data_IF_005716205761
#
_entry.id   IF_005716205761
#
_cell.length_a   1.000
_cell.length_b   1.000
_cell.length_c   1.000
_cell.angle_alpha   90.00
_cell.angle_beta   90.00
_cell.angle_gamma   90.00
#
_symmetry.space_group_name_H-M   'P 1'
#
loop_
_entity.id
_entity.type
_entity.pdbx_description
1 polymer ?
#
# COMPACT_ATOMS: atom_id res chain seq x y z
N UNK A 1 -23.95 25.57 -6.61
CA UNK A 1 -22.71 25.95 -6.05
C UNK A 1 -22.41 24.84 -5.53
N UNK A 2 -21.30 24.80 -6.24
CA UNK A 2 -20.64 23.25 -6.36
C UNK A 2 -18.92 23.70 -6.06
N UNK A 3 -18.86 24.04 -5.41
CA UNK A 3 -16.79 24.56 -5.20
C UNK A 3 -16.28 23.17 -5.99
N UNK A 4 -15.57 23.20 -7.13
CA UNK A 4 -14.41 22.10 -7.17
C UNK A 4 -13.40 22.32 -6.64
N UNK A 5 -12.71 21.58 -5.62
CA UNK A 5 -11.63 21.43 -5.62
C UNK A 5 -10.32 20.52 -6.30
N UNK A 6 -9.45 21.62 -6.72
CA UNK A 6 -8.68 21.07 -7.92
C UNK A 6 -7.32 20.43 -7.08
N UNK A 7 -6.61 19.16 -7.14
CA UNK A 7 -5.92 18.71 -6.53
C UNK A 7 -4.77 18.17 -7.80
N UNK A 8 -4.22 18.25 -8.34
CA UNK A 8 -3.18 18.26 -9.75
C UNK A 8 -1.60 17.48 -9.20
N UNK A 9 -1.58 16.36 -8.89
CA UNK A 9 -0.57 15.44 -8.64
C UNK A 9 0.31 14.86 -10.09
N UNK A 10 1.58 15.84 -10.22
CA UNK A 10 2.71 15.47 -10.95
C UNK A 10 3.61 14.30 -10.67
N UNK A 11 3.60 13.61 -11.51
CA UNK A 11 4.72 12.73 -11.51
C UNK A 11 5.79 12.80 -12.56
N UNK A 12 7.04 13.22 -12.18
CA UNK A 12 8.13 12.96 -13.46
C UNK A 12 8.88 12.09 -12.59
N UNK A 13 9.42 11.23 -13.28
CA UNK A 13 9.98 10.29 -13.15
C UNK A 13 11.63 10.14 -14.66
N UNK A 14 12.15 11.07 -14.68
CA UNK A 14 13.41 11.08 -14.89
C UNK A 14 14.64 10.90 -14.10
N UNK A 15 15.42 10.11 -14.88
CA UNK A 15 16.24 8.88 -14.12
C UNK A 15 17.59 9.02 -15.84
N UNK A 16 18.24 9.93 -15.95
CA UNK A 16 19.57 10.03 -16.45
C UNK A 16 20.52 11.40 -16.16
N UNK A 17 21.43 11.29 -15.44
CA UNK A 17 22.48 12.30 -15.16
C UNK A 17 23.19 13.10 -16.16
N UNK A 18 23.13 14.51 -16.02
CA UNK A 18 24.50 14.98 -16.34
C UNK A 18 24.80 16.36 -15.15
N UNK A 19 25.64 16.58 -15.36
CA UNK A 19 26.40 17.69 -14.08
C UNK A 19 26.16 19.30 -14.88
N UNK A 20 25.83 20.04 -14.20
CA UNK A 20 25.72 21.17 -14.21
C UNK A 20 25.39 22.06 -12.88
N UNK A 21 26.62 22.43 -12.09
CA UNK A 21 26.36 22.72 -11.12
C UNK A 21 25.55 24.16 -11.10
N UNK A 22 24.21 24.51 -10.64
CA UNK A 22 24.10 25.63 -10.06
C UNK A 22 23.88 25.50 -8.37
N UNK A 23 24.43 26.72 -7.25
CA UNK A 23 24.40 26.34 -5.73
C UNK A 23 23.77 27.16 -5.49
N UNK A 24 23.10 26.13 -4.01
CA UNK A 24 22.51 26.79 -2.91
C UNK A 24 21.05 26.86 -2.79
N UNK A 25 20.50 25.87 -1.96
CA UNK A 25 19.56 26.44 -0.62
C UNK A 25 19.52 24.56 -0.11
N UNK A 26 19.68 24.68 1.15
CA UNK A 26 19.77 23.16 1.90
C UNK A 26 18.19 23.23 2.50
N UNK A 27 17.63 22.34 2.35
CA UNK A 27 16.19 21.99 2.95
C UNK A 27 16.02 20.46 2.92
N UNK A 28 16.81 20.28 3.91
CA UNK A 28 16.57 18.48 4.10
C UNK A 28 15.32 18.02 4.10
N UNK A 29 14.39 17.59 3.59
CA UNK A 29 13.40 16.77 3.79
C UNK A 29 13.42 15.70 2.94
N UNK A 30 13.82 14.09 3.01
CA UNK A 30 13.01 13.01 2.80
C UNK A 30 12.96 12.83 1.75
N UNK A 31 13.87 11.19 1.30
CA UNK A 31 13.93 10.85 0.37
C UNK A 31 12.36 10.20 0.19
N UNK A 32 11.63 10.62 -0.76
CA UNK A 32 9.86 10.17 -0.83
C UNK A 32 10.18 9.45 -1.61
N UNK A 33 10.24 8.14 -1.10
CA UNK A 33 9.31 6.70 -1.37
C UNK A 33 8.47 7.10 -2.37
N UNK A 34 8.49 7.02 -3.77
CA UNK A 34 7.40 6.94 -4.64
C UNK A 34 6.28 6.07 -4.18
N UNK A 35 5.38 6.56 -3.56
CA UNK A 35 3.82 5.87 -3.25
C UNK A 35 3.11 6.99 -4.10
N UNK A 36 2.50 6.21 -5.24
CA UNK A 36 1.61 6.66 -6.51
C UNK A 36 0.52 7.36 -5.28
N UNK A 37 0.62 8.84 -5.96
CA UNK A 37 -0.48 9.56 -5.30
C UNK A 37 -1.95 9.67 -5.90
N UNK A 38 -2.90 9.15 -5.14
CA UNK A 38 -4.26 8.36 -5.05
C UNK A 38 -5.04 9.66 -6.19
N UNK A 39 -5.25 10.82 -6.88
CA UNK A 39 -5.63 11.42 -8.13
C UNK A 39 -5.11 10.67 -9.33
N UNK A 40 -4.33 10.05 -9.73
CA UNK A 40 -3.61 9.82 -10.79
C UNK A 40 -4.03 8.22 -11.31
N UNK A 41 -4.83 7.48 -9.65
CA UNK A 41 -5.17 6.27 -10.07
C UNK A 41 -6.32 6.02 -10.52
N UNK A 42 -7.13 7.24 -9.79
CA UNK A 42 -8.79 7.10 -9.80
C UNK A 42 -9.42 8.06 -11.56
N UNK A 43 -7.86 8.81 -11.94
CA UNK A 43 -8.56 9.52 -13.55
C UNK A 43 -8.30 8.66 -14.35
N UNK A 44 -7.43 7.31 -14.48
CA UNK A 44 -6.94 6.04 -15.03
C UNK A 44 -8.63 5.31 -15.01
N UNK A 45 -8.70 5.33 -13.55
CA UNK A 45 -10.40 4.25 -14.01
C UNK A 45 -11.22 4.85 -13.93
N UNK A 46 -11.45 5.64 -14.00
CA UNK A 46 -12.32 6.58 -14.84
C UNK A 46 -12.32 6.27 -16.47
N UNK A 47 -10.97 6.66 -16.86
CA UNK A 47 -10.88 6.45 -18.47
C UNK A 47 -11.47 5.16 -18.80
N UNK A 48 -10.92 4.35 -17.75
CA UNK A 48 -11.21 2.58 -18.37
C UNK A 48 -12.81 2.41 -18.24
N UNK A 49 -13.19 2.91 -16.94
CA UNK A 49 -14.95 2.51 -16.78
C UNK A 49 -15.32 3.19 -18.21
N UNK A 50 -15.20 4.33 -18.53
CA UNK A 50 -15.79 5.51 -19.44
C UNK A 50 -15.97 4.07 -20.98
N UNK A 51 -15.06 3.78 -21.11
CA UNK A 51 -14.21 3.10 -22.55
C UNK A 51 -15.39 1.57 -22.45
N UNK A 52 -14.98 1.14 -21.13
CA UNK A 52 -15.49 -0.43 -21.46
C UNK A 52 -16.88 -1.03 -20.27
N UNK A 53 -17.37 0.18 -19.88
CA UNK A 53 -18.61 0.40 -19.23
C UNK A 53 -18.86 -0.61 -18.11
N UNK A 54 -17.33 -0.91 -17.31
CA UNK A 54 -17.30 -2.00 -16.15
C UNK A 54 -17.25 -0.53 -14.80
N UNK A 55 -17.80 -1.09 -13.85
CA UNK A 55 -17.32 -0.19 -12.51
C UNK A 55 -16.01 -0.54 -12.13
N UNK A 56 -15.14 0.47 -11.34
CA UNK A 56 -14.05 0.16 -10.83
C UNK A 56 -13.75 -1.29 -10.13
N UNK A 57 -14.83 -1.69 -9.45
CA UNK A 57 -14.65 -3.09 -8.71
C UNK A 57 -14.46 -3.85 -9.48
N UNK A 58 -15.72 -4.04 -10.72
CA UNK A 58 -15.24 -5.13 -11.35
C UNK A 58 -13.60 -5.01 -12.63
N UNK A 59 -13.09 -3.70 -13.00
CA UNK A 59 -11.68 -3.30 -13.16
C UNK A 59 -10.57 -4.08 -12.32
N UNK A 60 -10.85 -3.77 -11.42
CA UNK A 60 -9.74 -4.15 -9.82
C UNK A 60 -10.02 -5.82 -9.92
N UNK A 61 -11.28 -6.45 -9.74
CA UNK A 61 -11.23 -7.53 -10.42
C UNK A 61 -10.01 -8.38 -10.89
N UNK A 62 -10.52 -7.73 -11.98
CA UNK A 62 -10.19 -8.76 -13.54
C UNK A 62 -8.38 -8.29 -13.28
N UNK A 63 -8.01 -7.69 -13.26
CA UNK A 63 -6.12 -6.98 -12.77
C UNK A 63 -5.94 -7.95 -11.57
N UNK A 64 -7.02 -7.98 -10.58
CA UNK A 64 -6.33 -8.71 -9.62
C UNK A 64 -6.03 -10.24 -9.93
N UNK A 65 -6.97 -10.49 -10.84
CA UNK A 65 -6.89 -11.79 -11.21
C UNK A 65 -5.80 -11.90 -12.11
N UNK A 66 -5.21 -11.25 -12.29
CA UNK A 66 -3.61 -11.00 -13.27
C UNK A 66 -4.02 -10.64 -14.73
N UNK A 67 -5.32 -9.86 -14.95
CA UNK A 67 -5.08 -9.66 -16.29
C UNK A 67 -4.21 -8.25 -16.15
N UNK A 68 -3.91 -7.83 -17.58
CA UNK A 68 -3.27 -6.73 -17.95
C UNK A 68 -4.57 -5.36 -18.25
N UNK A 69 -4.08 -4.19 -18.01
CA UNK A 69 -5.30 -3.43 -18.60
C UNK A 69 -5.67 -3.46 -19.96
N UNK A 70 -4.56 -3.67 -20.89
CA UNK A 70 -4.98 -3.99 -22.20
C UNK A 70 -5.91 -4.82 -22.35
N UNK A 71 -5.84 -6.56 -21.64
CA UNK A 71 -6.77 -7.36 -21.81
C UNK A 71 -8.20 -7.09 -21.10
N UNK A 72 -8.26 -6.41 -19.82
CA UNK A 72 -9.35 -5.67 -19.58
C UNK A 72 -10.57 -4.75 -20.61
N UNK A 73 -9.82 -4.14 -21.01
CA UNK A 73 -10.18 -2.76 -21.88
C UNK A 73 -10.69 -3.98 -23.16
N UNK A 74 -10.23 -4.54 -24.28
CA UNK A 74 -10.35 -6.03 -24.93
C UNK A 74 -11.33 -6.59 -24.53
N UNK A 75 -11.40 -7.41 -23.51
CA UNK A 75 -12.57 -8.21 -22.95
C UNK A 75 -13.75 -7.55 -22.52
N UNK A 76 -13.90 -6.14 -22.71
CA UNK A 76 -15.04 -5.44 -22.69
C UNK A 76 -15.48 -4.91 -23.41
N UNK A 77 -14.57 -4.97 -25.21
CA UNK A 77 -14.93 -4.30 -25.95
C UNK A 77 -14.81 -2.70 -26.11
N UNK A 78 -13.59 -2.03 -25.16
CA UNK A 78 -12.88 -0.97 -25.40
C UNK A 78 -12.10 -1.35 -26.07
N UNK A 79 -11.63 0.35 -26.44
CA UNK A 79 -10.27 0.22 -27.44
C UNK A 79 -8.91 0.90 -26.73
N UNK A 80 -8.13 0.13 -26.63
CA UNK A 80 -6.80 0.55 -25.88
C UNK A 80 -5.94 2.18 -26.59
N UNK A 81 -6.39 2.09 -28.07
CA UNK A 81 -5.84 3.64 -28.50
C UNK A 81 -6.83 4.28 -27.79
N UNK A 82 -7.57 4.18 -27.69
CA UNK A 82 -9.06 5.32 -27.19
C UNK A 82 -8.37 6.01 -25.92
N UNK A 83 -7.74 4.98 -24.69
CA UNK A 83 -7.75 4.54 -23.71
C UNK A 83 -6.52 5.91 -23.62
N UNK A 84 -5.54 5.24 -24.80
CA UNK A 84 -3.84 5.82 -25.07
C UNK A 84 -4.22 6.82 -25.36
N UNK A 85 -4.85 7.53 -25.96
CA UNK A 85 -5.06 9.14 -26.09
C UNK A 85 -5.64 9.80 -25.51
N UNK A 86 -6.62 9.38 -24.57
CA UNK A 86 -7.03 9.93 -22.93
C UNK A 86 -5.83 10.19 -22.01
N UNK A 87 -5.19 9.49 -22.17
CA UNK A 87 -3.88 9.24 -21.20
C UNK A 87 -2.78 10.31 -21.63
N UNK A 88 -2.52 9.92 -22.61
CA UNK A 88 -1.76 11.20 -23.42
C UNK A 88 -1.93 12.32 -22.92
N UNK A 89 -3.35 13.08 -23.65
CA UNK A 89 -4.24 14.63 -23.53
C UNK A 89 -4.07 14.79 -22.02
N UNK A 90 -4.12 14.01 -20.73
CA UNK A 90 -4.00 14.69 -19.62
C UNK A 90 -3.27 14.67 -19.53
N UNK A 91 -1.70 14.01 -19.86
CA UNK A 91 -0.78 14.12 -19.27
C UNK A 91 -0.14 15.11 -20.11
N UNK A 92 -0.72 15.47 -21.24
CA UNK A 92 0.00 17.24 -21.65
C UNK A 92 -0.72 18.08 -21.28
N UNK A 93 -1.57 17.70 -20.83
CA UNK A 93 -2.57 19.23 -19.86
C UNK A 93 -1.77 19.24 -18.68
N UNK A 94 -1.37 18.38 -17.87
CA UNK A 94 -0.89 18.30 -16.31
C UNK A 94 0.75 19.09 -16.93
N UNK A 95 1.21 18.45 -18.08
CA UNK A 95 2.81 18.99 -18.15
C UNK A 95 3.13 20.56 -18.56
N UNK A 96 1.61 20.92 -19.41
CA UNK A 96 1.68 22.26 -19.79
C UNK A 96 0.77 22.74 -18.42
N UNK A 97 0.59 22.44 -17.30
CA UNK A 97 0.19 23.24 -16.25
C UNK A 97 1.96 23.27 -15.39
N UNK A 98 2.23 22.15 -15.48
CA UNK A 98 3.30 22.52 -14.29
C UNK A 98 4.47 23.01 -15.01
N UNK A 99 4.79 23.19 -16.46
CA UNK A 99 5.57 24.73 -16.77
C UNK A 99 5.35 25.92 -16.75
N UNK A 100 3.71 26.13 -16.66
CA UNK A 100 3.13 27.36 -16.34
C UNK A 100 3.02 27.75 -14.86
N UNK A 101 3.55 27.00 -13.61
CA UNK A 101 3.63 27.02 -12.67
C UNK A 101 4.85 27.04 -12.26
N UNK A 102 5.73 26.84 -13.27
CA UNK A 102 7.46 27.18 -12.77
C UNK A 102 8.05 25.89 -12.15
N UNK A 103 6.98 24.99 -12.00
CA UNK A 103 7.44 23.48 -11.40
C UNK A 103 8.70 22.44 -12.04
N UNK A 104 8.46 22.68 -13.64
CA UNK A 104 9.17 21.91 -14.66
C UNK A 104 9.66 22.94 -15.60
N UNK A 105 10.82 22.94 -16.02
CA UNK A 105 11.22 23.78 -17.54
C UNK A 105 10.46 23.56 -18.70
N UNK A 106 10.70 23.92 -19.90
CA UNK A 106 9.60 24.06 -21.00
C UNK A 106 10.97 22.47 -21.70
N UNK A 107 12.13 22.28 -21.45
CA UNK A 107 12.47 21.30 -21.77
C UNK A 107 12.31 20.12 -20.70
N UNK A 108 12.42 20.13 -19.97
CA UNK A 108 11.93 18.70 -18.93
C UNK A 108 10.60 18.19 -19.62
N UNK A 109 9.66 19.41 -20.07
CA UNK A 109 8.54 18.90 -20.13
C UNK A 109 8.51 18.13 -21.82
N UNK A 110 9.15 18.48 -22.40
CA UNK A 110 9.31 18.33 -23.67
C UNK A 110 10.09 16.71 -23.47
N UNK A 111 11.32 16.61 -23.02
CA UNK A 111 11.43 15.08 -22.88
C UNK A 111 10.52 14.11 -22.18
N UNK A 112 9.32 14.71 -21.14
CA UNK A 112 8.84 13.62 -20.68
C UNK A 112 7.87 13.43 -21.84
N UNK A 113 7.47 14.56 -22.94
CA UNK A 113 6.47 13.99 -23.54
C UNK A 113 6.54 12.98 -24.80
N UNK A 114 8.36 13.24 -25.11
CA UNK A 114 8.72 12.15 -25.93
C UNK A 114 8.58 10.66 -25.14
N UNK A 115 8.44 10.34 -24.11
CA UNK A 115 8.73 9.17 -23.42
C UNK A 115 7.01 9.01 -22.99
N UNK A 116 6.43 9.34 -22.62
CA UNK A 116 4.37 9.29 -22.69
C UNK A 116 4.16 7.87 -23.14
N UNK A 117 4.14 7.86 -24.84
CA UNK A 117 3.36 6.86 -25.25
C UNK A 117 4.01 5.65 -25.24
N UNK A 118 5.50 5.47 -24.50
CA UNK A 118 6.03 4.37 -24.16
C UNK A 118 5.58 3.71 -23.01
N UNK A 119 5.49 5.10 -21.96
CA UNK A 119 5.45 4.70 -20.55
C UNK A 119 4.26 4.31 -20.17
N UNK A 120 2.90 5.29 -20.96
CA UNK A 120 1.44 4.78 -20.91
C UNK A 120 1.42 3.20 -21.36
N UNK A 121 1.96 2.99 -22.42
CA UNK A 121 2.43 1.30 -23.29
C UNK A 121 2.65 0.44 -21.99
N UNK A 122 3.60 0.83 -21.11
CA UNK A 122 3.97 -0.26 -20.53
C UNK A 122 3.02 -0.42 -19.00
N UNK A 123 2.76 0.67 -19.01
CA UNK A 123 1.08 1.09 -17.90
C UNK A 123 0.23 -0.02 -18.25
N UNK A 124 -0.34 -0.44 -19.25
CA UNK A 124 -1.36 -0.68 -20.08
C UNK A 124 -0.88 -1.62 -19.99
N UNK A 125 0.08 -2.73 -20.22
CA UNK A 125 0.57 -4.09 -20.45
C UNK A 125 1.06 -4.73 -19.66
N UNK A 126 1.32 -3.85 -17.96
CA UNK A 126 1.98 -4.35 -17.05
C UNK A 126 0.70 -5.46 -16.78
N UNK A 127 1.36 -6.88 -15.86
CA UNK A 127 0.56 -7.16 -15.17
C UNK A 127 0.66 -6.72 -13.87
N UNK A 128 -0.19 -6.12 -13.10
CA UNK A 128 -0.23 -5.92 -11.35
C UNK A 128 0.01 -6.84 -10.38
N UNK A 129 1.20 -7.36 -10.44
CA UNK A 129 1.01 -8.27 -9.17
C UNK A 129 0.37 -7.45 -8.03
N UNK A 130 -1.32 -7.27 -7.54
CA UNK A 130 -2.00 -7.31 -6.64
C UNK A 130 -1.85 -8.22 -5.47
N UNK A 131 -1.70 -9.47 -5.87
CA UNK A 131 -1.48 -10.47 -4.51
C UNK A 131 -0.13 -10.75 -3.76
N UNK A 132 1.08 -10.19 -4.32
CA UNK A 132 2.27 -9.85 -3.54
C UNK A 132 1.96 -8.42 -3.09
N UNK A 133 0.86 -7.58 -3.56
CA UNK A 133 0.20 -6.78 -2.22
C UNK A 133 -0.48 -7.14 -0.75
N UNK A 134 -1.52 -8.12 -1.34
CA UNK A 134 -1.98 -9.23 0.14
C UNK A 134 -1.39 -9.79 0.72
N UNK A 135 0.15 -10.25 0.34
CA UNK A 135 0.82 -10.79 0.88
C UNK A 135 1.83 -10.33 1.77
N UNK A 136 1.84 -8.77 1.19
CA UNK A 136 2.79 -7.93 1.98
C UNK A 136 2.09 -7.28 3.24
N UNK A 137 0.74 -7.67 2.88
CA UNK A 137 -0.22 -6.87 3.77
C UNK A 137 -0.40 -7.51 4.80
N UNK A 138 -0.57 -8.95 4.83
CA UNK A 138 -0.46 -10.29 5.34
C UNK A 138 0.63 -10.15 6.18
N UNK A 139 1.63 -10.33 5.78
CA UNK A 139 3.11 -9.41 6.57
C UNK A 139 3.08 -8.60 7.83
N UNK A 140 2.52 -7.36 6.85
CA UNK A 140 2.27 -5.97 7.94
C UNK A 140 1.53 -6.43 9.28
N UNK A 141 0.53 -7.15 8.86
CA UNK A 141 -0.64 -7.44 9.65
C UNK A 141 -0.16 -8.36 10.97
N UNK A 142 0.91 -9.60 10.31
CA UNK A 142 1.22 -10.51 11.10
C UNK A 142 2.61 -9.46 11.84
N UNK A 143 3.72 -9.05 11.45
CA UNK A 143 4.74 -8.53 11.65
C UNK A 143 4.41 -7.12 13.18
N UNK A 144 2.84 -6.56 12.72
CA UNK A 144 2.76 -5.99 13.50
C UNK A 144 2.24 -6.60 15.03
N UNK A 145 1.14 -7.57 14.93
CA UNK A 145 0.60 -8.32 15.99
C UNK A 145 2.18 -8.98 16.80
N UNK A 146 3.19 -9.34 15.77
CA UNK A 146 4.43 -10.31 16.66
C UNK A 146 4.81 -8.67 17.51
N UNK A 147 5.38 -7.66 16.93
CA UNK A 147 5.39 -6.53 18.04
C UNK A 147 4.95 -6.17 18.94
N UNK A 148 3.70 -6.06 18.68
CA UNK A 148 2.04 -5.82 19.88
C UNK A 148 2.97 -6.78 20.65
N UNK A 149 2.53 -7.65 20.92
CA UNK A 149 3.01 -9.41 21.17
C UNK A 149 3.98 -9.00 22.18
N UNK A 150 5.01 -8.60 21.93
CA UNK A 150 6.53 -8.89 22.42
C UNK A 150 6.51 -7.42 23.07
N UNK A 151 5.68 -6.11 22.81
CA UNK A 151 5.54 -4.73 23.53
C UNK A 151 4.76 -5.45 24.82
N UNK A 152 3.56 -5.77 24.23
CA UNK A 152 2.48 -5.90 25.77
C UNK A 152 2.71 -6.91 26.52
N UNK A 153 3.60 -7.99 25.98
CA UNK A 153 4.33 -9.26 27.37
C UNK A 153 5.19 -8.22 28.06
N UNK A 154 6.20 -7.65 27.53
CA UNK A 154 7.11 -7.47 28.19
C UNK A 154 6.64 -6.10 29.26
N UNK A 155 5.47 -5.28 28.87
CA UNK A 155 4.46 -4.39 29.82
C UNK A 155 4.05 -5.11 30.80
N UNK A 156 3.59 -6.36 30.39
CA UNK A 156 2.70 -7.09 31.73
C UNK A 156 3.31 -8.05 32.82
N UNK A 157 5.03 -8.35 32.30
CA UNK A 157 5.22 -9.25 32.94
C UNK A 157 7.19 -8.81 32.87
N UNK A 158 7.23 -7.19 32.97
CA UNK A 158 8.96 -6.57 33.55
C UNK A 158 10.05 -7.57 32.40
N UNK A 159 9.72 -8.77 31.65
CA UNK A 159 10.53 -9.19 31.07
C UNK A 159 10.85 -8.89 29.75
N UNK A 160 12.68 -8.78 29.26
CA UNK A 160 13.14 -8.28 28.18
C UNK A 160 12.60 -9.28 27.07
N UNK A 161 13.29 -9.01 25.44
CA UNK A 161 12.97 -9.83 24.53
C UNK A 161 13.70 -11.08 24.50
N UNK A 162 14.70 -10.86 25.20
CA UNK A 162 15.98 -12.45 25.46
C UNK A 162 14.60 -13.11 26.32
N UNK A 163 14.51 -12.71 27.47
CA UNK A 163 14.30 -13.47 28.15
C UNK A 163 12.59 -14.17 27.56
N UNK A 164 12.22 -13.45 27.56
CA UNK A 164 10.46 -13.79 26.56
C UNK A 164 11.39 -15.00 25.67
N UNK A 165 12.47 -14.79 24.41
CA UNK A 165 13.07 -15.60 23.75
C UNK A 165 13.19 -16.98 24.17
N UNK A 166 14.35 -16.62 25.17
CA UNK A 166 14.34 -17.91 25.91
C UNK A 166 13.52 -19.16 26.34
N UNK A 167 12.64 -18.29 27.05
CA UNK A 167 11.71 -18.88 27.89
C UNK A 167 10.56 -19.89 26.54
N UNK A 168 10.40 -19.31 25.15
CA UNK A 168 10.18 -19.99 23.84
C UNK A 168 10.75 -20.77 23.74
N UNK A 169 12.15 -20.35 23.37
CA UNK A 169 12.81 -21.44 22.84
C UNK A 169 13.35 -22.75 23.47
N UNK A 170 13.00 -22.81 25.01
CA UNK A 170 12.78 -23.88 26.01
C UNK A 170 11.48 -24.05 25.85
N UNK A 171 10.76 -23.97 24.90
CA UNK A 171 8.96 -24.79 24.52
C UNK A 171 8.29 -24.10 25.37
N UNK A 172 7.90 -22.55 25.88
CA UNK A 172 6.90 -22.23 26.94
C UNK A 172 6.38 -21.65 25.75
N UNK A 173 5.01 -22.12 26.14
CA UNK A 173 4.12 -20.83 24.98
C UNK A 173 3.75 -19.38 25.78
N UNK A 174 3.80 -18.74 25.11
CA UNK A 174 4.00 -17.22 25.24
C UNK A 174 2.51 -17.22 26.79
N UNK A 175 1.69 -17.78 26.97
CA UNK A 175 0.70 -17.95 27.99
C UNK A 175 1.66 -17.93 29.10
N UNK A 176 1.85 -19.37 29.07
CA UNK A 176 2.95 -19.95 29.93
C UNK A 176 4.37 -18.75 30.31
N UNK A 177 5.01 -18.16 29.90
CA UNK A 177 5.41 -16.90 29.54
C UNK A 177 4.97 -15.86 30.61
N UNK A 178 3.98 -15.61 30.32
CA UNK A 178 3.00 -14.44 30.95
C UNK A 178 2.59 -15.25 32.21
N UNK A 179 2.22 -15.97 32.61
CA UNK A 179 1.49 -16.62 33.89
C UNK A 179 2.67 -17.03 34.93
N UNK A 180 4.12 -17.39 34.01
CA UNK A 180 4.81 -17.74 35.16
C UNK A 180 5.46 -16.30 36.11
N UNK A 181 5.59 -14.93 35.32
CA UNK A 181 5.93 -13.98 35.74
C UNK A 181 4.97 -13.11 36.00
N UNK A 182 3.80 -13.62 36.74
CA UNK A 182 2.30 -12.83 37.31
C UNK A 182 1.79 -11.64 36.35
N UNK A 183 2.14 -11.95 35.37
CA UNK A 183 1.08 -11.17 34.24
C UNK A 183 -0.51 -12.20 33.79
N UNK A 184 -1.44 -11.66 33.11
CA UNK A 184 -2.90 -11.73 33.13
C UNK A 184 -2.33 -11.78 31.54
N UNK A 185 -3.15 -13.24 30.97
CA UNK A 185 -3.50 -13.44 29.78
C UNK A 185 -4.34 -12.68 29.27
N UNK A 186 -5.34 -13.00 29.81
CA UNK A 186 -6.71 -11.95 29.30
C UNK A 186 -6.78 -10.81 29.27
N UNK A 187 -6.04 -9.78 29.87
CA UNK A 187 -5.40 -8.84 29.59
C UNK A 187 -4.69 -8.44 28.88
N UNK A 188 -3.50 -9.21 28.36
CA UNK A 188 -2.52 -9.15 27.59
C UNK A 188 -3.61 -9.57 25.88
N UNK A 189 -4.44 -10.41 26.06
CA UNK A 189 -5.04 -11.11 24.36
C UNK A 189 -5.80 -9.60 24.10
N UNK A 190 -6.62 -9.26 25.54
CA UNK A 190 -7.72 -8.02 25.15
C UNK A 190 -6.76 -6.60 23.76
N UNK A 191 -6.23 -6.38 24.86
CA UNK A 191 -5.09 -5.19 23.93
C UNK A 191 -4.12 -5.51 22.73
N UNK A 192 -3.92 -6.91 22.70
CA UNK A 192 -3.62 -7.15 21.36
C UNK A 192 -4.19 -7.11 19.95
N UNK A 193 -6.06 -8.12 20.52
CA UNK A 193 -7.16 -7.57 19.49
C UNK A 193 -7.55 -6.09 19.63
N UNK A 194 -7.36 -5.15 20.51
CA UNK A 194 -7.50 -3.53 20.27
C UNK A 194 -6.72 -2.92 19.20
N UNK A 195 -5.31 -3.50 19.48
CA UNK A 195 -4.34 -2.59 18.81
C UNK A 195 -4.20 -3.26 17.49
N UNK A 196 -4.84 -4.59 16.68
CA UNK A 196 -4.33 -4.93 15.56
C UNK A 196 -5.86 -4.44 15.03
N UNK A 197 -7.24 -4.73 15.60
CA UNK A 197 -8.28 -3.94 15.16
C UNK A 197 -7.85 -2.60 14.91
N UNK A 198 -7.48 -1.85 15.50
CA UNK A 198 -7.25 -0.17 15.20
C UNK A 198 -6.11 -0.20 13.67
N UNK A 199 -5.30 -1.29 13.95
CA UNK A 199 -4.49 -1.51 12.77
C UNK A 199 -5.51 -1.53 11.22
N UNK A 200 -6.12 -2.59 11.38
CA UNK A 200 -7.24 -2.82 10.36
C UNK A 200 -8.06 -1.53 9.73
N UNK A 201 -8.65 -0.76 10.87
CA UNK A 201 -8.93 0.29 10.83
C UNK A 201 -8.80 1.40 10.32
N UNK A 202 -7.27 1.33 10.37
CA UNK A 202 -6.55 2.59 9.61
C UNK A 202 -6.19 1.72 8.19
N UNK A 203 -6.31 0.70 8.04
CA UNK A 203 -5.83 0.23 6.50
C UNK A 203 -7.01 0.27 5.67
N UNK A 204 -8.53 0.31 6.55
CA UNK A 204 -9.58 0.49 5.71
C UNK A 204 -9.61 2.30 5.63
N UNK A 205 -9.11 3.14 6.58
CA UNK A 205 -9.17 4.57 6.47
C UNK A 205 -8.16 5.02 5.06
N UNK A 206 -7.03 4.22 4.90
CA UNK A 206 -5.97 3.94 4.14
C UNK A 206 -6.31 4.03 2.46
N UNK A 207 -7.71 3.25 2.28
CA UNK A 207 -8.53 2.31 1.46
C UNK A 207 -7.21 1.58 1.00
N UNK A 208 -6.62 0.79 1.93
CA UNK A 208 -5.59 -0.48 1.45
C UNK A 208 -5.92 -1.54 2.02
N UNK A 209 -7.28 -1.77 2.56
CA UNK A 209 -8.06 -2.97 2.68
C UNK A 209 -9.38 -2.49 2.38
N UNK A 210 -10.48 -3.42 1.70
CA UNK A 210 -12.15 -3.30 1.79
C UNK A 210 -12.50 -3.49 2.52
N UNK A 211 -13.76 -3.27 3.09
CA UNK A 211 -14.25 -3.27 4.56
C UNK A 211 -14.73 -5.28 4.73
N UNK A 212 -15.33 -5.81 3.52
CA UNK A 212 -15.31 -7.67 3.78
C UNK A 212 -13.90 -7.94 4.39
N UNK A 213 -12.75 -7.11 3.71
CA UNK A 213 -11.26 -7.95 3.94
C UNK A 213 -11.48 -7.44 5.27
N UNK A 214 -11.31 -6.36 6.09
CA UNK A 214 -11.04 -6.18 7.57
C UNK A 214 -11.94 -7.01 8.45
N UNK A 215 -13.45 -6.73 7.95
CA UNK A 215 -14.46 -8.33 8.79
C UNK A 215 -13.87 -9.46 8.65
N UNK A 216 -14.02 -9.89 7.67
CA UNK A 216 -13.06 -11.17 7.28
C UNK A 216 -11.59 -11.53 8.56
N UNK A 217 -10.89 -10.58 8.84
CA UNK A 217 -10.00 -10.74 9.39
C UNK A 217 -10.26 -10.33 10.64
N UNK A 218 -11.17 -9.57 11.48
CA UNK A 218 -11.47 -8.84 12.74
C UNK A 218 -12.19 -10.46 13.50
N UNK A 219 -13.12 -10.95 12.50
CA UNK A 219 -13.67 -12.00 12.87
C UNK A 219 -13.10 -13.59 13.35
N UNK A 220 -11.97 -13.39 12.42
CA UNK A 220 -10.97 -14.23 13.06
C UNK A 220 -9.65 -13.99 13.70
N UNK A 221 -9.65 -12.91 13.87
CA UNK A 221 -8.42 -11.98 15.63
C UNK A 221 -8.39 -12.63 16.46
N UNK A 222 -9.71 -12.73 17.45
CA UNK A 222 -9.78 -13.55 18.84
C UNK A 222 -9.14 -14.96 18.63
N UNK A 223 -9.60 -15.74 17.91
CA UNK A 223 -8.84 -16.76 17.67
C UNK A 223 -7.85 -16.85 17.29
N UNK A 224 -7.25 -16.21 16.33
CA UNK A 224 -5.93 -15.96 15.69
C UNK A 224 -4.96 -15.84 16.91
N UNK A 225 -5.29 -14.87 18.44
CA UNK A 225 -4.46 -14.53 19.05
C UNK A 225 -4.54 -14.97 20.45
N UNK A 226 -5.66 -16.05 20.50
CA UNK A 226 -5.38 -17.41 21.67
C UNK A 226 -4.58 -18.43 21.00
N UNK A 227 -4.76 -18.76 19.64
CA UNK A 227 -3.72 -19.65 18.96
C UNK A 227 -2.20 -19.19 19.10
N UNK A 228 -2.09 -17.84 18.85
CA UNK A 228 -0.68 -16.94 18.94
C UNK A 228 0.23 -17.43 20.21
N UNK A 229 -0.80 -17.15 21.25
CA UNK A 229 -0.51 -17.04 22.94
C UNK A 229 -0.27 -18.23 22.79
N UNK A 230 -1.06 -19.36 22.79
CA UNK A 230 -1.10 -20.63 23.25
C UNK A 230 -0.31 -21.53 22.25
N UNK A 231 0.34 -21.53 21.41
CA UNK A 231 1.33 -22.45 20.67
C UNK A 231 2.54 -22.23 20.67
N UNK A 232 2.85 -23.70 20.38
CA UNK A 232 4.35 -23.52 20.96
C UNK A 232 5.21 -23.40 19.53
N UNK A 233 6.60 -23.18 19.98
CA UNK A 233 6.88 -21.59 19.01
C UNK A 233 8.18 -22.65 18.12
N UNK A 234 8.70 -23.19 17.23
CA UNK A 234 9.75 -23.28 16.46
C UNK A 234 10.88 -22.22 15.90
N UNK A 235 11.34 -21.96 16.92
CA UNK A 235 12.28 -21.03 16.44
C UNK A 235 13.65 -21.40 15.99
N UNK A 236 13.93 -20.44 14.95
CA UNK A 236 15.16 -21.36 14.15
C UNK A 236 16.55 -21.16 14.75
N UNK A 237 17.27 -22.43 15.09
CA UNK A 237 18.89 -22.57 15.73
C UNK A 237 19.54 -21.25 15.29
#
# INVERSE_FOLDING_TARGET
>A
MKTKFAIFGLIILVLSGMVGAVSAQEDSSTARSARMRPGVVQNLVNILMDETGMTAQEIFQQVRDGATLTQVIEANGGSVDNVTQALITQAETRLAEAVAEGRITQAQADEIRANLPTRISDLLNRQFDLNSFGDRLRERLQNGLRRDAFDTISEATGLNFREIRQAVADGATLAQVIESNGGDVAAVSADLIARSTERVNQLLADETITQERADAFLSQLETRVDDFLNRTWELPE
#
